data_IF_269943058396
#
_entry.id   IF_269943058396
#
_cell.length_a   1.000
_cell.length_b   1.000
_cell.length_c   1.000
_cell.angle_alpha   90.00
_cell.angle_beta   90.00
_cell.angle_gamma   90.00
#
_symmetry.space_group_name_H-M   'P 1'
#
loop_
_entity.id
_entity.type
_entity.pdbx_description
1 polymer ?
#
# COMPACT_ATOMS: atom_id res chain seq x y z
N UNK A 1 18.15 -9.23 -7.52
CA UNK A 1 16.87 -8.50 -6.96
C UNK A 1 16.88 -8.63 -5.63
N UNK A 2 16.06 -9.72 -4.78
CA UNK A 2 15.52 -10.14 -3.33
C UNK A 2 16.58 -9.73 -2.13
N UNK A 3 17.57 -10.28 -3.00
CA UNK A 3 18.97 -10.47 -1.57
C UNK A 3 19.11 -8.96 -1.89
N UNK A 4 19.27 -8.10 -2.83
CA UNK A 4 19.62 -6.72 -2.43
C UNK A 4 18.45 -5.87 -2.03
N UNK A 5 17.11 -5.67 -2.21
CA UNK A 5 16.45 -5.35 -1.67
C UNK A 5 16.41 -5.43 -0.16
N UNK A 6 16.53 -7.02 0.23
CA UNK A 6 16.88 -7.21 1.87
C UNK A 6 17.94 -6.43 1.78
N UNK A 7 19.08 -6.56 1.62
CA UNK A 7 20.60 -6.11 2.19
C UNK A 7 20.45 -4.59 2.15
N UNK A 8 19.83 -4.20 1.14
CA UNK A 8 19.80 -2.27 1.56
C UNK A 8 18.46 -1.94 2.72
N UNK A 9 17.73 -2.83 2.43
CA UNK A 9 16.79 -2.57 3.96
C UNK A 9 17.25 -2.52 5.16
N UNK A 10 18.23 -3.33 5.29
CA UNK A 10 18.95 -3.82 6.46
C UNK A 10 20.16 -2.53 6.75
N UNK A 11 20.92 -2.62 5.66
CA UNK A 11 21.89 -1.22 5.85
C UNK A 11 21.00 -0.15 6.05
N UNK A 12 19.91 0.03 5.43
CA UNK A 12 19.19 1.79 6.10
C UNK A 12 19.06 1.65 7.29
N UNK A 13 18.25 0.21 8.26
CA UNK A 13 18.00 0.39 9.17
C UNK A 13 18.71 0.15 10.44
N UNK A 14 19.83 -0.55 9.82
CA UNK A 14 21.48 -0.18 10.83
C UNK A 14 22.36 0.91 10.97
N UNK A 15 22.03 2.03 9.70
CA UNK A 15 22.56 3.27 9.85
C UNK A 15 21.62 4.08 10.60
N UNK A 16 20.30 4.05 10.46
CA UNK A 16 19.16 5.15 10.88
C UNK A 16 19.25 5.26 12.36
N UNK A 17 19.27 3.41 12.76
CA UNK A 17 19.10 3.61 14.41
C UNK A 17 17.55 3.79 14.96
N UNK A 18 16.60 3.92 13.94
CA UNK A 18 15.70 4.15 14.55
C UNK A 18 14.85 4.10 15.43
N UNK A 19 14.15 4.58 16.88
CA UNK A 19 13.71 4.42 17.78
C UNK A 19 11.78 4.35 17.39
N UNK A 20 10.76 3.81 17.54
CA UNK A 20 9.74 3.99 17.56
C UNK A 20 9.16 5.21 17.84
N UNK A 21 7.91 5.62 17.47
CA UNK A 21 7.49 7.17 17.49
C UNK A 21 5.98 7.41 17.32
N UNK A 22 5.31 8.34 17.88
CA UNK A 22 4.05 8.13 17.70
C UNK A 22 3.18 7.07 17.77
N UNK A 23 1.80 6.61 16.74
CA UNK A 23 1.67 5.46 17.00
C UNK A 23 1.89 4.50 16.83
N UNK A 24 3.54 4.03 15.95
CA UNK A 24 4.49 2.91 16.33
C UNK A 24 4.89 3.14 17.84
N UNK A 25 5.01 3.92 18.56
CA UNK A 25 5.16 3.76 19.74
C UNK A 25 4.22 3.22 20.72
N UNK A 26 2.96 3.95 20.46
CA UNK A 26 2.01 3.26 21.54
C UNK A 26 1.62 2.05 21.07
N UNK A 27 1.66 1.47 19.82
CA UNK A 27 1.48 0.09 19.52
C UNK A 27 3.03 -1.04 20.54
N UNK A 28 4.10 -1.02 19.70
CA UNK A 28 5.11 -1.18 20.66
C UNK A 28 4.93 -1.45 22.38
N UNK A 29 4.91 0.10 22.72
CA UNK A 29 4.43 0.23 24.19
C UNK A 29 3.51 -0.77 24.82
N UNK A 30 2.72 -0.69 24.02
CA UNK A 30 1.39 -1.73 24.47
C UNK A 30 1.61 -3.19 24.35
N UNK A 31 2.26 -3.18 23.09
CA UNK A 31 2.67 -4.91 22.76
C UNK A 31 3.11 -5.01 24.10
N UNK A 32 4.78 -4.49 24.62
CA UNK A 32 5.47 -5.00 25.78
C UNK A 32 4.91 -4.81 26.97
N UNK A 33 3.60 -4.16 27.11
CA UNK A 33 2.71 -4.51 28.68
C UNK A 33 1.84 -5.41 28.70
N UNK A 34 1.07 -5.65 26.96
CA UNK A 34 0.22 -7.21 26.66
C UNK A 34 1.16 -8.32 27.00
N UNK A 35 2.66 -8.45 26.58
CA UNK A 35 3.48 -9.35 26.72
C UNK A 35 3.52 -10.09 28.51
N UNK A 36 3.74 -8.87 29.16
CA UNK A 36 3.43 -9.17 30.82
C UNK A 36 2.16 -9.18 31.35
N UNK A 37 1.28 -9.05 30.51
CA UNK A 37 -0.10 -9.46 31.39
C UNK A 37 -0.75 -8.19 31.83
N UNK A 38 0.22 -6.87 31.67
CA UNK A 38 -0.81 -5.46 31.72
C UNK A 38 -1.33 -4.97 30.66
N UNK A 39 -2.65 -4.93 30.76
CA UNK A 39 -3.44 -4.32 30.39
C UNK A 39 -4.25 -3.07 30.61
N UNK A 40 -3.55 -2.53 31.07
CA UNK A 40 -3.75 -1.17 31.66
C UNK A 40 -4.05 -0.04 30.07
N UNK A 41 -3.25 -0.47 28.51
CA UNK A 41 -3.71 0.61 27.65
C UNK A 41 -4.59 0.04 27.17
N UNK A 42 -5.66 -1.21 27.64
CA UNK A 42 -6.81 -0.88 27.06
C UNK A 42 -8.03 -0.14 27.70
N UNK A 43 -7.59 0.45 29.03
CA UNK A 43 -8.55 1.25 30.07
C UNK A 43 -8.71 2.53 29.21
N UNK A 44 -9.96 3.01 29.22
CA UNK A 44 -10.54 4.21 28.88
C UNK A 44 -9.57 5.72 28.81
N UNK A 45 -8.79 5.51 30.30
CA UNK A 45 -8.19 6.59 30.59
C UNK A 45 -6.96 7.07 29.79
N UNK A 46 -6.50 5.68 29.65
CA UNK A 46 -5.26 5.66 28.32
C UNK A 46 -5.28 5.61 26.78
N UNK A 47 -6.56 6.07 26.21
CA UNK A 47 -6.68 6.32 25.21
C UNK A 47 -6.86 5.74 23.88
N UNK A 48 -5.67 5.54 23.66
CA UNK A 48 -5.34 4.99 22.17
C UNK A 48 -5.66 3.88 21.43
N UNK A 49 -5.78 2.35 22.51
CA UNK A 49 -6.55 0.86 21.95
C UNK A 49 -7.41 1.55 21.89
N UNK A 50 -7.85 1.87 23.21
CA UNK A 50 -9.44 2.25 23.00
C UNK A 50 -9.90 3.07 22.09
N UNK A 51 -9.54 4.54 21.56
CA UNK A 51 -9.99 5.19 20.74
C UNK A 51 -10.01 4.16 19.12
N UNK A 52 -8.68 3.41 19.04
CA UNK A 52 -8.52 2.70 18.47
C UNK A 52 -8.47 1.05 17.95
N UNK A 53 -9.52 0.52 18.67
CA UNK A 53 -9.16 -1.18 18.48
C UNK A 53 -9.08 -2.00 17.41
N UNK A 54 -8.91 -1.35 16.24
CA UNK A 54 -8.73 -2.09 15.25
C UNK A 54 -7.07 -2.43 15.18
N UNK A 55 -6.52 -1.49 16.18
CA UNK A 55 -4.86 -1.29 16.09
C UNK A 55 -4.37 -2.84 16.95
N UNK A 56 -5.17 -3.11 17.65
CA UNK A 56 -4.75 -4.35 18.28
C UNK A 56 -4.33 -5.20 17.73
N UNK A 57 -4.72 -5.45 16.38
CA UNK A 57 -4.64 -6.78 15.45
C UNK A 57 -3.37 -6.55 15.44
N UNK A 58 -2.14 -5.36 15.09
CA UNK A 58 -0.87 -5.29 14.52
C UNK A 58 -0.13 -5.26 16.38
N UNK A 59 -0.76 -4.85 17.13
CA UNK A 59 -0.30 -5.01 18.27
C UNK A 59 -0.21 -6.19 19.28
N UNK A 60 -1.20 -7.09 18.95
CA UNK A 60 -0.84 -8.45 18.37
C UNK A 60 0.34 -9.39 17.99
N UNK A 61 0.58 -9.24 16.98
CA UNK A 61 1.79 -9.80 16.30
C UNK A 61 2.86 -9.09 17.23
N UNK A 62 3.47 -7.93 17.95
CA UNK A 62 4.07 -7.53 18.57
C UNK A 62 4.24 -8.26 19.73
N UNK A 63 2.80 -8.11 20.61
CA UNK A 63 3.15 -9.22 21.95
C UNK A 63 3.84 -10.51 21.18
N UNK A 64 3.28 -11.17 20.39
CA UNK A 64 4.13 -12.43 20.26
C UNK A 64 5.56 -12.49 19.97
N UNK A 65 6.07 -11.78 19.48
CA UNK A 65 7.75 -11.35 19.05
C UNK A 65 8.14 -10.80 20.48
N UNK A 66 7.34 -10.14 21.55
CA UNK A 66 8.10 -9.65 22.96
C UNK A 66 8.26 -10.85 23.63
N UNK A 67 7.17 -11.80 23.44
CA UNK A 67 7.24 -13.36 23.76
C UNK A 67 8.63 -14.41 23.79
N UNK A 68 9.02 -14.12 22.63
CA UNK A 68 9.78 -14.81 22.06
C UNK A 68 10.96 -14.27 21.77
N UNK A 69 10.93 -13.29 22.17
CA UNK A 69 12.33 -12.58 21.27
C UNK A 69 13.16 -11.47 22.36
N UNK A 70 11.99 -10.83 23.46
CA UNK A 70 12.41 -10.09 25.00
C UNK A 70 12.73 -9.19 24.02
N UNK A 71 14.12 -8.60 24.44
CA UNK A 71 14.85 -7.10 24.28
C UNK A 71 15.41 -7.11 22.79
N UNK A 72 15.17 -8.31 21.73
CA UNK A 72 16.19 -8.43 20.57
C UNK A 72 13.64 -7.85 19.56
N UNK A 73 12.95 -7.98 20.39
CA UNK A 73 11.53 -7.59 19.37
C UNK A 73 11.64 -6.47 18.06
N UNK A 74 12.01 -5.33 19.07
CA UNK A 74 12.16 -4.29 18.13
C UNK A 74 13.19 -5.01 16.78
N UNK A 75 14.20 -5.61 16.89
CA UNK A 75 14.90 -6.03 15.70
C UNK A 75 14.22 -6.96 14.73
N UNK A 76 13.91 -7.84 15.41
CA UNK A 76 13.13 -8.46 15.05
C UNK A 76 11.81 -7.84 13.92
N UNK A 77 11.01 -6.69 14.33
CA UNK A 77 9.88 -5.89 14.13
C UNK A 77 10.09 -5.45 12.61
N UNK A 78 11.94 -4.78 12.95
CA UNK A 78 12.27 -4.19 11.72
C UNK A 78 12.85 -5.18 10.60
N UNK A 79 13.27 -6.68 10.83
CA UNK A 79 13.57 -7.21 9.95
C UNK A 79 11.91 -8.06 9.34
N UNK A 80 11.09 -7.82 10.02
CA UNK A 80 9.74 -8.42 8.86
C UNK A 80 9.52 -7.21 8.21
N UNK A 81 9.71 -5.96 8.47
CA UNK A 81 9.83 -4.53 7.54
C UNK A 81 10.41 -4.66 6.25
N UNK A 82 11.35 -5.49 6.41
CA UNK A 82 12.67 -5.81 5.46
C UNK A 82 12.05 -7.12 4.64
N UNK A 83 11.61 -8.26 5.02
CA UNK A 83 11.12 -9.07 4.68
C UNK A 83 9.40 -8.72 4.10
N UNK A 84 8.81 -8.12 4.35
CA UNK A 84 7.84 -7.26 3.29
C UNK A 84 8.02 -6.75 2.16
N UNK A 85 9.07 -5.66 2.18
CA UNK A 85 9.72 -5.47 0.80
C UNK A 85 10.12 -6.30 -0.37
N UNK A 86 10.74 -7.14 0.65
CA UNK A 86 11.21 -8.26 -0.24
C UNK A 86 10.12 -8.65 -1.14
N UNK A 87 9.17 -9.18 -0.07
CA UNK A 87 7.80 -10.08 -0.21
C UNK A 87 7.43 -9.03 -1.30
N UNK A 88 6.96 -8.21 -1.32
CA UNK A 88 6.55 -7.10 -2.54
C UNK A 88 6.77 -7.02 -3.31
N UNK A 89 8.48 -7.18 -3.57
CA UNK A 89 9.19 -7.14 -4.52
C UNK A 89 9.16 -8.50 -5.49
N UNK A 90 9.00 -9.56 -4.90
CA UNK A 90 8.49 -11.13 -5.21
C UNK A 90 7.30 -11.14 -5.68
N UNK A 91 5.90 -10.65 -5.52
CA UNK A 91 4.80 -10.64 -5.83
C UNK A 91 4.16 -9.62 -7.30
N UNK A 92 5.18 -8.72 -7.01
CA UNK A 92 5.46 -7.89 -8.84
C UNK A 92 5.53 -8.72 -9.52
N UNK A 93 6.90 -9.59 -9.72
CA UNK A 93 7.71 -10.05 -10.49
C UNK A 93 6.69 -11.29 -10.47
N UNK A 94 5.77 -12.08 -9.79
CA UNK A 94 4.95 -13.20 -9.58
C UNK A 94 3.71 -12.48 -10.88
N UNK A 95 3.31 -11.36 -10.54
CA UNK A 95 2.14 -10.71 -11.46
C UNK A 95 2.92 -10.51 -12.92
N UNK A 96 3.86 -9.88 -12.94
CA UNK A 96 3.95 -9.93 -13.93
C UNK A 96 4.50 -11.03 -14.91
N UNK A 97 4.77 -12.21 -14.44
CA UNK A 97 4.70 -13.63 -14.95
C UNK A 97 2.73 -14.09 -15.38
N UNK A 98 2.80 -13.77 -14.21
CA UNK A 98 1.14 -14.38 -14.70
C UNK A 98 0.37 -13.08 -15.66
N UNK A 99 0.42 -12.00 -15.37
CA UNK A 99 -0.42 -11.28 -16.11
C UNK A 99 -0.05 -11.28 -17.81
N UNK A 100 1.75 -11.09 -17.60
CA UNK A 100 1.84 -10.77 -19.01
C UNK A 100 2.51 -11.66 -20.07
N UNK A 101 2.73 -12.72 -19.55
CA UNK A 101 3.77 -13.84 -19.40
C UNK A 101 4.74 -13.91 -20.58
N UNK A 102 5.48 -12.36 -20.59
CA UNK A 102 6.32 -12.09 -21.59
C UNK A 102 8.19 -12.38 -20.97
N UNK A 103 8.89 -13.06 -21.53
CA UNK A 103 10.30 -12.63 -20.80
C UNK A 103 10.91 -11.29 -20.58
N UNK A 104 10.73 -11.08 -21.28
CA UNK A 104 11.17 -9.25 -21.32
C UNK A 104 10.75 -8.43 -20.29
N UNK A 105 9.09 -8.46 -20.51
CA UNK A 105 7.95 -7.83 -19.31
C UNK A 105 8.87 -8.06 -18.09
N UNK A 106 8.79 -9.55 -17.78
CA UNK A 106 9.36 -9.71 -16.64
C UNK A 106 10.81 -9.27 -16.47
N UNK A 107 11.52 -9.45 -16.81
CA UNK A 107 13.43 -8.87 -16.72
C UNK A 107 13.09 -7.16 -16.70
N UNK A 108 12.69 -6.43 -17.40
CA UNK A 108 12.25 -5.23 -17.34
C UNK A 108 11.25 -4.93 -16.04
N UNK A 109 10.65 -5.98 -15.19
CA UNK A 109 10.08 -5.67 -14.22
C UNK A 109 11.16 -5.73 -12.97
N UNK A 110 12.33 -6.59 -13.17
CA UNK A 110 13.59 -6.77 -12.31
C UNK A 110 14.02 -5.68 -12.13
N UNK A 111 14.50 -5.24 -13.29
CA UNK A 111 15.33 -3.82 -13.82
C UNK A 111 14.44 -2.76 -12.58
N UNK A 112 13.54 -2.12 -13.00
CA UNK A 112 12.67 -1.16 -12.47
C UNK A 112 12.76 -1.64 -10.74
N UNK A 113 12.62 -2.56 -10.68
CA UNK A 113 12.39 -2.85 -9.01
C UNK A 113 13.84 -2.45 -8.13
N UNK A 114 14.68 -2.98 -9.28
CA UNK A 114 16.34 -2.02 -8.58
C UNK A 114 16.57 -0.83 -7.91
N UNK A 115 15.48 -0.27 -9.16
CA UNK A 115 15.43 1.38 -8.84
C UNK A 115 14.75 1.72 -7.89
N UNK A 116 13.61 0.96 -7.47
CA UNK A 116 12.34 1.29 -6.37
C UNK A 116 12.98 1.22 -4.72
N UNK A 117 13.18 2.52 -4.32
CA UNK A 117 14.15 2.84 -3.59
C UNK A 117 13.27 3.07 -2.26
N UNK A 118 11.52 3.36 -2.52
CA UNK A 118 10.28 4.20 -1.64
C UNK A 118 10.45 3.16 -0.57
N UNK A 119 9.90 1.57 -0.68
CA UNK A 119 9.90 0.85 0.10
C UNK A 119 10.43 0.57 0.91
N UNK A 120 12.13 0.57 0.54
CA UNK A 120 13.24 0.14 0.80
C UNK A 120 13.71 1.21 2.33
N UNK A 121 13.37 2.35 1.85
CA UNK A 121 13.43 3.53 2.87
C UNK A 121 12.08 3.44 3.83
N UNK A 122 11.16 3.17 2.84
CA UNK A 122 9.77 3.16 4.42
C UNK A 122 10.11 1.76 5.27
N UNK A 123 11.00 1.13 5.40
CA UNK A 123 11.06 -0.15 6.48
C UNK A 123 11.16 0.12 7.71
N UNK A 124 11.77 1.47 7.77
CA UNK A 124 11.81 1.85 9.38
C UNK A 124 10.50 2.24 10.30
N UNK A 125 9.17 2.25 9.30
CA UNK A 125 7.96 2.69 9.61
C UNK A 125 7.38 1.45 10.61
N UNK A 126 7.24 0.97 11.68
CA UNK A 126 6.89 -0.04 12.24
C UNK A 126 5.19 0.04 12.39
N UNK A 127 3.81 0.16 11.84
CA UNK A 127 2.83 0.16 11.88
C UNK A 127 1.89 -0.60 11.23
N UNK A 128 2.49 -1.28 10.37
CA UNK A 128 2.02 -2.92 9.50
C UNK A 128 1.39 -2.37 8.32
N UNK A 129 1.97 -1.63 7.77
CA UNK A 129 1.61 -0.97 6.20
C UNK A 129 2.33 -2.04 5.30
N UNK A 130 3.93 -1.96 5.69
CA UNK A 130 4.58 -3.08 4.38
C UNK A 130 3.92 -4.30 4.88
N UNK A 131 4.02 -4.85 5.75
CA UNK A 131 3.49 -5.99 6.23
C UNK A 131 2.43 -6.46 5.58
N UNK A 132 1.37 -6.02 6.18
CA UNK A 132 -0.46 -5.91 5.48
C UNK A 132 -0.54 -6.09 4.40
N UNK A 133 0.38 -4.76 3.48
CA UNK A 133 0.20 -5.15 2.02
C UNK A 133 1.34 -6.08 1.14
N UNK A 134 1.69 -6.75 2.00
CA UNK A 134 3.41 -8.00 1.22
C UNK A 134 1.97 -8.73 1.36
N UNK A 135 1.58 -9.48 2.51
CA UNK A 135 0.99 -10.40 3.07
C UNK A 135 -0.81 -10.33 1.74
N UNK A 136 -1.06 -9.59 2.34
CA UNK A 136 -2.05 -9.19 0.69
C UNK A 136 -2.07 -9.37 -0.51
N UNK A 137 -0.95 -8.79 -0.84
CA UNK A 137 -0.60 -9.25 -2.23
C UNK A 137 -0.34 -10.68 -2.88
N UNK A 138 0.33 -11.71 -1.76
CA UNK A 138 0.61 -12.87 -1.78
C UNK A 138 -0.70 -13.44 -1.52
N UNK A 139 -1.75 -12.46 -1.09
CA UNK A 139 -3.12 -13.56 -1.13
C UNK A 139 -3.61 -13.61 -2.54
N UNK A 140 -3.72 -11.98 -2.82
CA UNK A 140 -3.64 -11.97 -4.26
C UNK A 140 -3.65 -12.72 -5.51
N UNK A 141 -1.58 -13.30 -5.36
CA UNK A 141 -1.75 -13.68 -6.36
C UNK A 141 -1.87 -15.94 -5.91
N UNK A 142 -2.27 -15.88 -4.62
CA UNK A 142 -2.52 -17.35 -4.51
C UNK A 142 -3.97 -17.67 -4.79
N UNK A 143 -5.15 -16.00 -5.26
CA UNK A 143 -6.22 -16.11 -5.65
C UNK A 143 -5.99 -16.24 -7.66
N UNK A 144 -4.98 -15.77 -7.60
CA UNK A 144 -4.86 -15.64 -9.08
C UNK A 144 -4.39 -17.13 -9.95
N UNK A 145 -3.54 -18.18 -8.82
CA UNK A 145 -3.16 -19.27 -8.84
C UNK A 145 -4.03 -20.29 -8.55
N UNK A 146 -5.28 -20.07 -7.86
CA UNK A 146 -6.49 -20.51 -7.58
C UNK A 146 -6.83 -20.91 -8.98
N UNK A 147 -7.98 -19.56 -9.46
CA UNK A 147 -7.96 -19.54 -10.93
C UNK A 147 -7.59 -19.90 -11.70
N UNK A 148 -6.12 -20.13 -12.07
CA UNK A 148 -5.42 -20.40 -13.02
C UNK A 148 -5.62 -22.66 -12.49
N UNK A 149 -5.38 -22.95 -11.59
CA UNK A 149 -5.21 -24.32 -11.52
C UNK A 149 -6.14 -24.78 -11.01
N UNK A 150 -7.57 -24.56 -10.53
CA UNK A 150 -8.42 -24.84 -9.48
C UNK A 150 -8.25 -25.61 -8.28
N UNK A 151 -6.85 -25.68 -8.06
CA UNK A 151 -6.83 -26.60 -6.67
C UNK A 151 -7.19 -26.09 -5.22
N UNK A 152 -7.85 -26.46 -4.12
CA UNK A 152 -8.82 -25.65 -3.53
C UNK A 152 -7.31 -25.26 -2.32
N UNK A 153 -5.84 -25.80 -2.03
CA UNK A 153 -5.22 -25.28 -1.20
C UNK A 153 -4.54 -23.69 -1.35
N UNK A 154 -4.76 -23.12 -2.33
CA UNK A 154 -4.65 -21.94 -2.57
C UNK A 154 -5.55 -21.38 -2.28
N UNK A 155 -6.77 -21.56 -2.01
CA UNK A 155 -8.21 -20.68 -1.19
C UNK A 155 -7.89 -20.79 -0.13
N UNK A 156 -7.14 -21.34 0.70
CA UNK A 156 -6.34 -21.48 2.02
C UNK A 156 -5.15 -20.41 2.29
N UNK A 157 -4.49 -20.75 1.28
CA UNK A 157 -3.53 -19.95 1.42
C UNK A 157 -3.52 -18.20 1.12
N UNK A 158 -4.42 -17.92 0.07
CA UNK A 158 -5.24 -17.25 0.26
C UNK A 158 -5.90 -16.88 1.31
N UNK A 159 -7.05 -17.28 2.12
CA UNK A 159 -7.29 -16.62 3.04
C UNK A 159 -6.76 -16.23 4.12
N UNK A 160 -5.59 -17.63 4.66
CA UNK A 160 -4.34 -17.38 5.48
C UNK A 160 -3.61 -15.92 5.76
N UNK A 161 -3.51 -15.43 4.30
CA UNK A 161 -2.41 -14.02 3.78
C UNK A 161 -3.55 -13.36 3.82
N UNK A 162 -4.43 -13.34 3.51
CA UNK A 162 -5.56 -12.07 3.58
C UNK A 162 -5.65 -11.58 5.00
N UNK A 163 -6.32 -12.42 5.89
CA UNK A 163 -5.91 -12.59 7.27
C UNK A 163 -4.83 -11.72 8.20
N UNK A 164 -4.04 -12.76 7.86
CA UNK A 164 -2.51 -11.90 8.33
C UNK A 164 -2.27 -10.47 7.80
N UNK A 165 -3.11 -10.28 7.10
CA UNK A 165 -2.24 -9.20 5.99
C UNK A 165 -3.43 -7.93 6.75
N UNK A 166 -4.99 -8.32 7.03
CA UNK A 166 -5.77 -7.27 7.99
C UNK A 166 -5.50 -7.56 9.02
N UNK A 167 -5.18 -8.32 10.09
CA UNK A 167 -4.60 -8.31 11.46
C UNK A 167 -3.60 -7.51 11.57
N UNK A 168 -2.73 -6.91 10.28
CA UNK A 168 -1.14 -6.31 10.05
C UNK A 168 -1.74 -4.98 9.83
N UNK A 169 -2.55 -5.07 9.08
CA UNK A 169 -3.41 -3.44 8.67
C UNK A 169 -4.52 -3.45 8.28
N UNK A 170 -5.22 -2.67 8.50
CA UNK A 170 -6.86 -2.73 8.27
C UNK A 170 -6.81 -2.18 6.73
N UNK A 171 -5.82 -1.49 5.77
CA UNK A 171 -6.11 -1.25 4.56
C UNK A 171 -5.96 -2.20 3.65
N UNK A 172 -5.83 -3.13 3.98
CA UNK A 172 -5.80 -5.22 3.61
C UNK A 172 -7.20 -5.24 3.33
N UNK A 173 -8.34 -4.43 3.76
CA UNK A 173 -9.50 -4.90 3.23
C UNK A 173 -10.10 -4.43 2.09
N UNK A 174 -9.26 -3.46 1.43
CA UNK A 174 -8.95 -2.91 -0.32
C UNK A 174 -8.53 -4.07 -1.16
N UNK A 175 -7.67 -4.75 -0.82
CA UNK A 175 -7.34 -6.06 -1.54
C UNK A 175 -8.45 -6.99 -1.05
N UNK A 176 -8.63 -7.45 -0.03
CA UNK A 176 -9.88 -8.69 0.63
C UNK A 176 -11.07 -8.07 -0.96
N UNK A 177 -11.51 -6.89 -1.15
CA UNK A 177 -12.57 -6.39 -1.74
C UNK A 177 -12.31 -6.48 -3.44
N UNK A 178 -11.25 -6.31 -3.91
CA UNK A 178 -10.23 -6.67 -5.09
C UNK A 178 -10.32 -8.55 -5.64
N UNK A 179 -9.96 -9.07 -4.01
CA UNK A 179 -9.73 -10.79 -4.40
C UNK A 179 -11.33 -10.90 -4.43
N UNK A 180 -12.17 -10.66 -4.13
CA UNK A 180 -13.94 -10.77 -3.39
C UNK A 180 -14.51 -10.35 -5.34
N UNK A 181 -14.02 -9.34 -5.64
CA UNK A 181 -14.07 -8.46 -7.02
C UNK A 181 -13.82 -9.76 -8.24
N UNK A 182 -12.58 -10.19 -8.54
CA UNK A 182 -12.47 -11.00 -9.03
C UNK A 182 -12.92 -12.38 -9.52
N UNK A 183 -13.20 -13.30 -7.99
CA UNK A 183 -13.87 -13.98 -8.01
C UNK A 183 -14.86 -14.08 -8.32
N UNK A 184 -15.95 -13.16 -8.03
CA UNK A 184 -17.35 -12.88 -8.39
C UNK A 184 -17.14 -12.69 -10.21
N UNK A 185 -16.17 -12.18 -10.60
CA UNK A 185 -15.92 -11.84 -11.97
C UNK A 185 -15.61 -13.47 -12.44
N UNK A 186 -14.85 -14.45 -11.78
CA UNK A 186 -14.58 -15.44 -12.39
C UNK A 186 -15.93 -16.46 -12.43
N UNK A 187 -16.66 -16.19 -10.86
CA UNK A 187 -18.14 -16.65 -10.88
C UNK A 187 -18.72 -16.68 -12.11
N UNK A 188 -19.04 -15.32 -12.29
CA UNK A 188 -20.19 -14.64 -13.16
C UNK A 188 -19.65 -15.32 -14.95
N UNK A 189 -18.97 -15.78 -15.20
CA UNK A 189 -17.97 -16.46 -15.77
C UNK A 189 -18.07 -18.17 -16.11
N UNK A 190 -18.08 -18.60 -15.40
CA UNK A 190 -17.74 -20.22 -14.88
C UNK A 190 -18.77 -20.75 -14.40
N UNK A 191 -19.78 -20.12 -13.52
CA UNK A 191 -20.59 -20.27 -12.90
C UNK A 191 -20.39 -21.52 -11.39
N UNK A 192 -18.84 -21.50 -11.17
CA UNK A 192 -18.56 -22.43 -10.47
C UNK A 192 -18.99 -21.84 -8.58
N UNK A 193 -19.59 -22.66 -8.31
CA UNK A 193 -19.47 -22.30 -6.48
C UNK A 193 -18.49 -22.18 -5.88
N UNK A 194 -17.17 -22.88 -5.80
CA UNK A 194 -16.50 -22.93 -5.35
C UNK A 194 -15.67 -21.44 -5.18
N UNK A 195 -16.14 -20.49 -6.44
CA UNK A 195 -15.66 -19.35 -6.08
C UNK A 195 -16.50 -18.48 -4.84
N UNK A 196 -18.17 -18.91 -5.07
CA UNK A 196 -18.80 -18.43 -3.54
C UNK A 196 -17.92 -18.75 -2.29
N UNK A 197 -17.88 -20.30 -2.32
CA UNK A 197 -17.07 -20.45 -0.85
C UNK A 197 -15.55 -19.93 -0.72
N UNK A 198 -15.04 -19.70 -1.56
CA UNK A 198 -13.71 -18.82 -1.70
C UNK A 198 -13.71 -17.13 -1.05
N UNK A 199 -14.77 -16.51 -1.46
CA UNK A 199 -15.02 -15.51 -0.96
C UNK A 199 -15.33 -15.57 0.53
N UNK A 200 -16.79 -16.64 0.94
CA UNK A 200 -16.90 -16.65 2.27
C UNK A 200 -15.61 -16.65 3.03
N UNK A 201 -14.96 -18.13 2.72
CA UNK A 201 -13.74 -18.40 3.80
C UNK A 201 -12.71 -16.76 4.00
N UNK A 202 -12.31 -15.95 3.33
CA UNK A 202 -11.79 -15.02 2.71
C UNK A 202 -12.49 -14.36 3.80
N UNK A 203 -13.10 -13.99 3.50
CA UNK A 203 -14.29 -13.06 4.20
C UNK A 203 -14.41 -13.51 6.10
N UNK A 204 -14.32 -14.16 5.71
CA UNK A 204 -15.44 -14.95 7.69
C UNK A 204 -13.79 -15.06 7.89
N UNK A 205 -12.70 -15.39 7.50
CA UNK A 205 -11.01 -15.59 8.39
C UNK A 205 -10.93 -14.29 8.23
N UNK A 206 -10.88 -13.19 7.48
CA UNK A 206 -9.68 -11.78 7.56
C UNK A 206 -10.79 -10.98 8.57
N UNK A 207 -11.87 -11.01 8.85
CA UNK A 207 -12.59 -10.17 9.70
C UNK A 207 -12.96 -10.89 10.73
N UNK A 208 -13.33 -11.84 10.81
CA UNK A 208 -13.11 -12.89 11.83
C UNK A 208 -12.20 -13.14 12.90
N UNK A 209 -11.10 -13.58 12.15
CA UNK A 209 -9.50 -13.43 13.15
C UNK A 209 -9.24 -11.91 13.72
N UNK A 210 -9.73 -10.84 13.03
CA UNK A 210 -9.06 -9.95 13.72
C UNK A 210 -10.07 -9.12 14.90
N UNK A 211 -11.76 -9.60 14.66
CA UNK A 211 -12.17 -9.46 15.70
C UNK A 211 -12.43 -10.45 17.03
N UNK A 212 -11.93 -11.48 16.49
CA UNK A 212 -11.54 -12.43 17.51
C UNK A 212 -10.29 -12.34 18.26
N UNK A 213 -9.71 -11.05 17.77
CA UNK A 213 -8.01 -11.11 18.62
C UNK A 213 -8.61 -9.51 19.52
N UNK A 214 -9.55 -8.68 18.78
CA UNK A 214 -10.13 -7.82 19.92
C UNK A 214 -10.75 -8.56 21.08
N UNK A 215 -11.96 -9.13 20.71
CA UNK A 215 -12.06 -10.36 21.82
C UNK A 215 -11.14 -10.53 22.94
N UNK A 216 -10.38 -11.21 22.26
CA UNK A 216 -9.48 -11.69 23.27
C UNK A 216 -8.94 -10.74 24.45
N UNK A 217 -8.46 -9.54 23.65
CA UNK A 217 -7.72 -8.39 24.91
C UNK A 217 -9.16 -7.57 25.56
N UNK A 218 -10.72 -8.00 24.98
CA UNK A 218 -11.61 -7.16 25.86
C UNK A 218 -11.48 -8.20 26.95
N UNK A 219 -11.77 -9.72 26.73
CA UNK A 219 -11.69 -10.39 27.99
C UNK A 219 -11.00 -10.86 28.61
N UNK A 220 -9.35 -10.42 28.33
CA UNK A 220 -8.57 -10.22 29.51
C UNK A 220 -8.24 -9.38 30.16
N UNK A 221 -8.73 -8.20 29.79
CA UNK A 221 -8.95 -6.69 30.59
C UNK A 221 -9.83 -6.46 31.27
N UNK A 222 -10.69 -7.43 30.82
CA UNK A 222 -12.39 -7.08 31.19
C UNK A 222 -12.65 -5.60 31.15
N UNK A 223 -12.48 -5.22 29.79
CA UNK A 223 -13.32 -4.18 29.41
C UNK A 223 -13.62 -4.33 28.69
N UNK A 224 -15.02 -3.70 27.60
CA UNK A 224 -15.71 -3.23 26.67
C UNK A 224 -14.75 -2.36 25.63
N UNK A 225 -14.28 -2.21 24.62
CA UNK A 225 -13.65 -1.30 24.19
C UNK A 225 -14.62 -1.00 22.72
N UNK A 226 -15.53 -1.54 22.42
CA UNK A 226 -16.56 -0.89 21.50
C UNK A 226 -16.00 -0.56 19.93
N UNK A 227 -16.64 0.22 19.36
CA UNK A 227 -16.09 0.85 17.66
C UNK A 227 -15.17 1.66 17.74
N UNK A 228 -14.87 2.29 19.03
CA UNK A 228 -13.66 3.70 19.56
C UNK A 228 -14.31 4.52 18.43
N UNK A 229 -13.00 5.32 17.84
CA UNK A 229 -13.44 6.31 17.35
C UNK A 229 -13.95 6.18 15.62
N UNK A 230 -15.62 6.49 15.85
CA UNK A 230 -16.43 6.24 14.62
C UNK A 230 -15.53 6.37 13.11
N UNK A 231 -15.57 5.30 12.12
CA UNK A 231 -14.77 5.13 11.17
C UNK A 231 -15.54 6.59 10.22
N UNK A 232 -16.91 7.17 10.07
CA UNK A 232 -17.51 8.10 9.50
C UNK A 232 -16.52 9.39 10.07
N UNK A 233 -15.73 9.77 10.66
CA UNK A 233 -15.28 10.70 11.09
C UNK A 233 -13.76 10.81 10.43
N UNK A 234 -13.15 9.63 9.87
CA UNK A 234 -12.22 9.84 8.97
C UNK A 234 -12.76 10.39 7.84
N UNK A 235 -13.62 9.70 6.82
CA UNK A 235 -14.45 10.23 6.09
C UNK A 235 -14.49 11.86 6.16
N UNK A 236 -15.11 12.22 7.36
CA UNK A 236 -15.67 13.77 7.23
C UNK A 236 -14.09 14.73 7.20
N UNK A 237 -13.00 13.82 8.06
CA UNK A 237 -11.99 14.51 7.76
C UNK A 237 -11.01 14.74 6.38
N UNK A 238 -11.56 13.75 5.75
CA UNK A 238 -11.05 13.70 4.61
C UNK A 238 -11.56 13.78 3.69
N UNK A 239 -12.57 14.78 3.84
CA UNK A 239 -13.72 15.62 3.11
C UNK A 239 -13.03 17.44 3.43
N UNK A 240 -12.61 17.36 4.37
CA UNK A 240 -12.19 18.84 5.01
C UNK A 240 -10.81 19.86 4.70
N UNK A 241 -10.75 20.67 4.65
CA UNK A 241 -9.82 21.66 4.49
C UNK A 241 -8.82 21.66 5.46
N UNK A 242 -7.82 21.96 5.44
CA UNK A 242 -7.09 22.05 6.67
C UNK A 242 -6.33 23.30 6.86
N UNK A 243 -5.17 23.79 7.76
CA UNK A 243 -4.80 25.23 8.29
C UNK A 243 -3.85 24.97 7.25
N UNK A 244 -3.23 24.27 6.11
CA UNK A 244 -2.45 24.53 5.21
C UNK A 244 -3.22 23.73 3.93
N UNK A 245 -3.19 25.19 2.72
CA UNK A 245 -4.50 24.77 1.82
C UNK A 245 -3.98 23.68 1.17
N UNK A 246 -2.65 23.64 0.94
CA UNK A 246 -2.16 22.55 0.02
C UNK A 246 -2.31 21.04 0.64
N UNK A 247 -2.86 20.84 1.49
CA UNK A 247 -2.59 20.00 2.25
C UNK A 247 -4.32 19.38 2.72
N UNK A 248 -5.20 19.54 1.59
CA UNK A 248 -6.66 18.88 1.87
C UNK A 248 -6.92 17.68 1.91
N UNK A 249 -7.67 17.76 3.35
CA UNK A 249 -8.09 15.84 3.75
C UNK A 249 -6.55 15.21 4.37
N UNK A 250 -6.03 15.99 4.81
CA UNK A 250 -4.90 15.30 5.79
C UNK A 250 -4.95 15.31 7.43
N UNK A 251 -4.75 14.13 8.01
CA UNK A 251 -4.74 13.84 9.37
C UNK A 251 -4.73 15.40 10.36
N UNK A 252 -6.47 15.10 10.61
CA UNK A 252 -6.46 16.67 11.81
C UNK A 252 -6.90 15.96 12.83
N UNK A 253 -6.98 15.70 13.67
CA UNK A 253 -7.47 15.28 15.12
C UNK A 253 -8.83 15.94 15.52
N UNK A 254 -8.88 17.05 15.19
CA UNK A 254 -10.20 18.07 15.41
C UNK A 254 -11.35 17.40 14.95
N UNK A 255 -11.06 16.67 13.96
CA UNK A 255 -12.22 15.94 12.87
C UNK A 255 -12.47 14.34 13.38
N UNK A 256 -11.24 13.85 14.73
CA UNK A 256 -11.56 12.59 14.60
C UNK A 256 -11.34 12.49 16.31
N UNK A 257 -10.28 12.03 16.99
CA UNK A 257 -10.15 12.09 18.11
C UNK A 257 -10.74 13.12 19.24
N UNK A 258 -10.08 14.32 19.14
CA UNK A 258 -10.76 15.50 19.71
C UNK A 258 -11.83 15.56 20.05
N UNK A 259 -13.13 15.03 18.49
CA UNK A 259 -14.10 15.49 18.54
C UNK A 259 -15.18 14.54 19.66
N UNK A 260 -14.02 13.35 19.27
CA UNK A 260 -15.04 12.06 19.93
C UNK A 260 -15.03 11.93 21.22
N UNK A 261 -13.61 12.50 22.25
CA UNK A 261 -13.30 12.80 23.27
C UNK A 261 -14.39 14.32 23.91
N UNK A 262 -14.49 14.82 23.09
CA UNK A 262 -15.17 15.82 23.49
C UNK A 262 -16.92 15.59 23.90
N UNK A 263 -17.17 14.43 22.95
CA UNK A 263 -18.79 14.02 23.28
C UNK A 263 -18.52 12.98 24.41
N UNK A 264 -17.63 12.91 25.62
CA UNK A 264 -17.42 11.89 26.36
C UNK A 264 -17.38 9.93 25.68
N UNK A 265 -16.84 10.04 24.14
CA UNK A 265 -16.60 8.74 23.91
C UNK A 265 -17.64 8.11 23.70
N UNK A 266 -19.03 8.98 23.15
CA UNK A 266 -20.29 8.88 22.31
C UNK A 266 -19.69 8.34 21.02
N UNK A 267 -19.96 7.33 20.82
CA UNK A 267 -19.75 7.12 19.34
C UNK A 267 -21.26 7.49 18.60
N UNK A 268 -22.44 7.34 18.51
CA UNK A 268 -23.37 7.99 18.13
C UNK A 268 -23.40 9.58 17.84
N UNK A 269 -22.81 9.73 18.78
CA UNK A 269 -23.19 11.23 19.15
C UNK A 269 -21.96 11.97 18.35
N UNK A 270 -21.07 11.62 18.13
CA UNK A 270 -19.63 11.88 17.30
C UNK A 270 -20.42 11.64 15.62
N UNK A 271 -20.21 10.17 15.47
CA UNK A 271 -20.85 10.13 14.05
C UNK A 271 -21.98 10.45 13.67
N UNK A 272 -22.93 11.36 14.48
CA UNK A 272 -24.07 11.58 14.10
C UNK A 272 -23.35 13.12 13.47
N UNK A 273 -22.31 13.85 15.00
CA UNK A 273 -21.82 14.85 13.93
C UNK A 273 -20.98 15.27 13.12
N UNK A 274 -20.06 14.10 12.73
CA UNK A 274 -19.84 13.96 11.46
C UNK A 274 -20.51 14.21 10.04
N UNK A 275 -21.56 13.42 10.23
CA UNK A 275 -22.58 12.96 9.33
C UNK A 275 -23.34 14.59 8.89
N UNK A 276 -23.35 14.97 9.82
CA UNK A 276 -23.62 16.84 9.51
C UNK A 276 -22.44 17.64 8.64
N UNK A 277 -21.54 17.57 9.22
CA UNK A 277 -20.37 18.00 8.66
C UNK A 277 -20.09 17.41 7.25
N UNK A 278 -20.49 16.69 6.98
CA UNK A 278 -20.35 15.43 5.48
C UNK A 278 -21.36 16.22 4.58
N UNK A 279 -22.37 16.04 5.22
CA UNK A 279 -23.84 16.48 4.37
C UNK A 279 -23.62 18.26 4.16
N UNK A 280 -23.23 18.86 4.91
CA UNK A 280 -22.70 20.58 4.86
C UNK A 280 -21.59 20.64 3.59
N UNK A 281 -20.61 19.93 3.67
CA UNK A 281 -19.50 19.38 2.87
C UNK A 281 -19.44 19.68 1.72
N UNK A 282 -20.20 18.41 1.48
CA UNK A 282 -20.89 17.63 0.15
C UNK A 282 -22.10 18.83 -0.58
N UNK A 283 -22.73 19.45 0.05
CA UNK A 283 -23.66 20.44 -0.23
C UNK A 283 -22.74 21.73 -1.10
N UNK A 284 -21.75 22.05 -0.51
CA UNK A 284 -20.75 23.29 -0.70
C UNK A 284 -20.20 22.77 -1.99
N UNK A 285 -19.42 21.58 -1.64
CA UNK A 285 -18.96 21.37 -2.86
C UNK A 285 -19.37 20.80 -4.62
N UNK A 286 -21.03 20.32 -4.31
CA UNK A 286 -21.81 20.37 -5.60
C UNK A 286 -21.64 21.80 -5.58
N UNK A 287 -22.40 22.76 -5.04
CA UNK A 287 -23.07 24.13 -5.65
C UNK A 287 -21.92 24.74 -6.15
N UNK A 288 -20.34 24.13 -5.68
CA UNK A 288 -19.19 24.81 -6.87
C UNK A 288 -18.08 24.05 -7.46
N UNK A 289 -18.78 24.33 -8.68
CA UNK A 289 -18.31 23.03 -9.50
C UNK A 289 -16.32 23.33 -9.19
N UNK A 290 -15.85 24.67 -9.19
CA UNK A 290 -14.53 25.01 -9.27
C UNK A 290 -14.08 24.68 -7.93
N UNK A 291 -14.64 24.79 -7.05
CA UNK A 291 -13.84 24.41 -5.54
C UNK A 291 -13.85 22.69 -5.64
N UNK A 292 -15.00 22.27 -5.63
CA UNK A 292 -14.73 20.83 -5.92
C UNK A 292 -13.65 20.24 -6.94
N UNK A 293 -13.33 20.40 -7.81
CA UNK A 293 -12.67 20.87 -8.61
C UNK A 293 -11.00 20.69 -8.35
N UNK A 294 -10.51 22.05 -7.70
CA UNK A 294 -9.65 22.40 -6.96
C UNK A 294 -9.41 21.23 -5.53
N UNK A 295 -10.26 21.26 -4.66
CA UNK A 295 -10.37 20.40 -3.53
C UNK A 295 -9.50 19.27 -4.10
N UNK A 296 -9.94 18.14 -4.88
CA UNK A 296 -9.88 16.95 -5.33
C UNK A 296 -8.26 16.70 -6.56
N UNK A 297 -8.49 18.20 -7.02
CA UNK A 297 -7.10 18.02 -7.83
C UNK A 297 -6.02 18.35 -6.32
N UNK A 298 -5.74 19.16 -5.93
CA UNK A 298 -5.10 19.22 -4.45
C UNK A 298 -4.80 18.70 -3.59
N UNK A 299 -5.88 17.59 -2.99
CA UNK A 299 -5.39 16.41 -2.69
C UNK A 299 -4.93 15.33 -3.01
N UNK A 300 -5.41 15.16 -4.57
CA UNK A 300 -4.22 14.29 -5.28
C UNK A 300 -3.31 14.72 -5.23
N UNK A 301 -2.42 15.77 -5.69
CA UNK A 301 -1.34 16.28 -5.68
C UNK A 301 -0.72 16.21 -4.60
N UNK A 302 -1.41 16.34 -3.70
CA UNK A 302 -0.82 16.17 -1.79
C UNK A 302 -0.20 15.35 -1.81
N UNK A 303 -0.97 13.91 -2.01
CA UNK A 303 -0.66 12.31 -2.06
C UNK A 303 0.22 11.77 -2.99
N UNK A 304 0.64 12.41 -4.63
CA UNK A 304 1.47 12.12 -5.10
C UNK A 304 2.61 12.93 -5.79
N UNK A 305 2.34 14.06 -5.22
CA UNK A 305 3.64 14.50 -6.22
C UNK A 305 5.06 14.80 -4.81
N UNK A 306 4.60 13.25 -3.84
CA UNK A 306 6.05 13.52 -2.95
C UNK A 306 7.04 12.13 -3.67
N UNK A 307 7.54 12.63 -4.44
CA UNK A 307 8.35 11.20 -4.87
C UNK A 307 9.14 10.32 -3.66
N UNK A 308 9.26 10.31 -2.83
CA UNK A 308 9.78 9.39 -1.78
C UNK A 308 8.81 9.03 -0.82
N UNK A 309 7.50 9.53 -1.09
CA UNK A 309 6.40 8.79 -0.18
C UNK A 309 6.28 9.55 1.72
N UNK A 310 6.74 10.14 1.63
CA UNK A 310 7.66 10.89 3.05
C UNK A 310 8.50 9.78 3.74
N UNK A 311 8.80 8.93 3.11
CA UNK A 311 9.67 7.71 3.69
C UNK A 311 10.71 8.01 4.15
N UNK A 312 11.20 9.07 3.52
CA UNK A 312 12.86 9.86 4.57
C UNK A 312 12.15 10.37 5.50
N UNK A 313 10.86 11.20 5.72
CA UNK A 313 9.73 12.14 6.53
C UNK A 313 10.22 11.61 7.79
N UNK A 314 9.21 10.22 7.38
CA UNK A 314 9.11 9.44 8.10
C UNK A 314 9.88 8.65 9.49
N UNK A 315 11.28 8.26 8.52
CA UNK A 315 12.74 8.14 9.07
C UNK A 315 12.63 9.10 10.34
N UNK A 316 12.90 10.15 9.49
CA UNK A 316 13.67 11.26 10.69
C UNK A 316 12.83 12.35 11.43
N UNK A 317 11.40 11.98 11.51
CA UNK A 317 10.88 12.10 12.66
C UNK A 317 10.75 11.33 13.74
N UNK A 318 11.33 9.87 13.43
CA UNK A 318 11.60 9.13 14.58
C UNK A 318 12.75 9.00 15.89
N UNK A 319 12.26 9.09 16.88
CA UNK A 319 13.65 8.90 17.76
C UNK A 319 15.34 7.91 17.12
N UNK A 320 16.00 8.55 17.61
CA UNK A 320 16.93 8.04 17.16
C UNK A 320 17.76 7.24 18.45
N UNK A 321 17.87 5.77 18.70
CA UNK A 321 19.34 5.51 19.65
C UNK A 321 20.23 5.43 19.79
N UNK A 322 20.29 6.48 18.78
CA UNK A 322 22.38 7.07 18.58
C UNK A 322 22.14 7.88 18.03
N UNK A 323 22.82 9.12 18.07
CA UNK A 323 23.16 10.01 16.85
C UNK A 323 23.21 9.61 15.43
N UNK A 324 22.38 10.10 14.77
CA UNK A 324 22.46 9.55 13.29
C UNK A 324 24.38 10.06 12.75
N UNK A 325 24.45 9.28 12.18
CA UNK A 325 25.79 9.37 11.11
C UNK A 325 25.54 10.45 10.11
N UNK A 326 27.09 10.94 9.97
CA UNK A 326 27.23 11.88 8.62
C UNK A 326 26.01 11.84 7.32
N UNK A 327 26.16 10.69 6.95
CA UNK A 327 25.39 10.34 5.82
C UNK A 327 23.99 10.35 5.78
N UNK A 328 23.15 9.77 7.12
CA UNK A 328 21.77 10.06 7.46
C UNK A 328 21.64 11.32 7.90
N UNK A 329 22.12 11.90 8.56
CA UNK A 329 22.24 13.32 8.65
C UNK A 329 21.89 14.27 7.32
N UNK A 330 22.69 14.02 5.99
CA UNK A 330 22.44 14.51 4.96
C UNK A 330 21.72 13.79 4.21
N UNK A 331 21.34 12.52 4.75
CA UNK A 331 20.01 11.88 3.98
C UNK A 331 18.73 12.84 4.50
N UNK A 332 18.38 13.30 5.70
CA UNK A 332 17.84 13.74 6.50
C UNK A 332 17.28 15.63 5.45
N UNK A 333 18.53 16.32 6.06
CA UNK A 333 18.59 17.20 5.77
C UNK A 333 19.60 17.89 4.83
N UNK A 334 20.51 17.42 4.12
CA UNK A 334 21.10 17.88 3.23
C UNK A 334 21.60 17.42 1.65
N UNK A 335 22.92 17.27 1.46
CA UNK A 335 22.77 17.26 -0.40
C UNK A 335 22.26 15.78 -0.21
N UNK A 336 22.72 14.61 -0.17
CA UNK A 336 22.01 13.47 -0.27
C UNK A 336 20.34 13.31 -0.27
N UNK A 337 19.72 13.81 1.01
CA UNK A 337 18.33 14.18 0.74
C UNK A 337 17.97 14.24 -0.65
N UNK A 338 18.73 15.64 -1.25
CA UNK A 338 18.28 16.66 -2.19
C UNK A 338 18.54 15.41 -3.20
N UNK A 339 19.35 14.84 -3.31
CA UNK A 339 20.10 13.96 -4.61
C UNK A 339 19.15 12.41 -5.03
N UNK A 340 18.65 12.48 -3.93
CA UNK A 340 17.75 11.14 -3.28
C UNK A 340 16.53 11.28 -3.97
N UNK A 341 15.62 12.90 -3.44
CA UNK A 341 14.45 12.77 -4.16
C UNK A 341 14.07 13.41 -5.68
N UNK A 342 15.75 13.94 -6.12
CA UNK A 342 15.77 14.38 -7.75
C UNK A 342 16.06 12.98 -8.16
N UNK A 343 16.56 11.64 -8.15
CA UNK A 343 16.54 10.44 -8.25
C UNK A 343 14.88 9.86 -8.17
N UNK A 344 14.09 9.89 -6.95
CA UNK A 344 13.29 9.44 -7.11
C UNK A 344 12.05 10.24 -8.05
N UNK A 345 12.33 11.82 -8.07
CA UNK A 345 11.18 12.46 -8.95
C UNK A 345 11.39 12.20 -10.30
N UNK A 346 12.95 11.61 -10.95
CA UNK A 346 13.09 10.88 -12.27
C UNK A 346 12.25 9.51 -12.28
N UNK A 347 12.45 8.84 -11.55
CA UNK A 347 12.15 7.74 -11.15
C UNK A 347 10.36 7.67 -11.28
N UNK A 348 9.75 8.22 -10.72
CA UNK A 348 7.98 8.13 -10.17
C UNK A 348 8.03 8.85 -11.53
N UNK A 349 8.15 9.86 -12.54
CA UNK A 349 8.03 10.47 -13.74
C UNK A 349 7.58 8.96 -15.01
N UNK A 350 9.02 8.52 -15.02
CA UNK A 350 9.33 7.38 -15.51
C UNK A 350 8.63 6.12 -15.66
N UNK A 351 8.48 5.58 -13.92
CA UNK A 351 7.05 4.83 -14.35
C UNK A 351 5.90 5.40 -14.49
N UNK A 352 5.67 6.26 -14.28
CA UNK A 352 3.86 7.07 -14.33
C UNK A 352 4.07 6.81 -16.00
N UNK A 353 4.96 7.19 -16.92
CA UNK A 353 4.86 7.20 -18.22
C UNK A 353 4.89 6.13 -18.84
N UNK A 354 5.47 5.14 -18.68
CA UNK A 354 5.72 3.88 -19.05
C UNK A 354 4.45 2.94 -18.19
N UNK A 355 4.11 3.14 -17.30
CA UNK A 355 2.86 2.44 -17.60
C UNK A 355 1.34 2.94 -17.72
N UNK A 356 1.29 4.49 -17.94
CA UNK A 356 0.81 4.88 -19.15
C UNK A 356 0.85 4.31 -20.62
N UNK A 357 1.88 4.26 -20.88
CA UNK A 357 1.51 3.66 -22.33
C UNK A 357 1.42 2.06 -22.24
N UNK A 358 1.88 1.26 -21.16
CA UNK A 358 1.16 -0.35 -20.94
C UNK A 358 -0.39 -0.24 -20.69
N UNK A 359 -0.67 0.95 -20.16
CA UNK A 359 -2.29 1.01 -19.98
C UNK A 359 -3.24 1.20 -21.60
N UNK A 360 -2.39 1.84 -22.09
CA UNK A 360 -2.76 2.19 -23.31
C UNK A 360 -2.79 1.14 -24.39
N UNK A 361 -1.89 0.31 -24.34
CA UNK A 361 -1.77 -0.71 -25.25
C UNK A 361 -2.55 -1.84 -24.81
N UNK A 362 -2.83 -1.73 -23.77
CA UNK A 362 -4.19 -3.00 -22.77
C UNK A 362 -5.22 -2.66 -23.39
N UNK A 363 -5.23 -1.49 -23.68
CA UNK A 363 -6.78 -0.67 -24.18
C UNK A 363 -6.82 -1.51 -25.25
N UNK A 364 -6.26 -0.99 -26.07
CA UNK A 364 -6.28 -1.32 -27.58
C UNK A 364 -6.00 -2.38 -28.32
N UNK A 365 -5.45 -3.50 -27.09
CA UNK A 365 -5.14 -4.91 -27.83
C UNK A 365 -6.38 -5.55 -26.80
N UNK A 366 -7.53 -5.87 -27.35
CA UNK A 366 -8.30 -7.20 -27.19
C UNK A 366 -7.52 -8.41 -26.76
N UNK A 367 -6.74 -8.94 -27.29
CA UNK A 367 -6.11 -10.42 -26.94
C UNK A 367 -5.83 -9.93 -25.19
N UNK A 368 -5.27 -9.09 -25.00
CA UNK A 368 -4.49 -8.97 -23.76
C UNK A 368 -6.11 -8.76 -22.70
N UNK A 369 -6.83 -7.93 -22.80
CA UNK A 369 -8.12 -7.45 -22.17
C UNK A 369 -8.44 -8.85 -21.73
N UNK A 370 -8.77 -9.95 -22.68
CA UNK A 370 -9.17 -11.37 -22.27
C UNK A 370 -8.63 -11.63 -21.23
N UNK A 371 -7.42 -11.18 -20.85
CA UNK A 371 -6.48 -12.29 -19.69
C UNK A 371 -6.87 -11.64 -18.52
N UNK A 372 -8.05 -12.72 -17.74
CA UNK A 372 -9.06 -12.20 -16.95
C UNK A 372 -7.78 -11.56 -15.11
N UNK A 373 -6.50 -11.52 -15.22
CA UNK A 373 -5.68 -10.96 -14.55
C UNK A 373 -4.87 -9.80 -14.70
N UNK A 374 -5.31 -9.20 -15.93
CA UNK A 374 -4.62 -7.70 -16.09
C UNK A 374 -5.47 -7.14 -15.20
N UNK A 375 -6.55 -6.93 -15.26
CA UNK A 375 -7.04 -6.07 -14.00
C UNK A 375 -7.06 -6.19 -12.65
N UNK A 376 -6.05 -6.78 -12.26
CA UNK A 376 -6.31 -7.09 -10.83
C UNK A 376 -5.19 -6.05 -10.16
N UNK A 377 -4.05 -5.56 -10.97
CA UNK A 377 -3.11 -4.76 -10.36
C UNK A 377 -3.92 -3.31 -10.82
N UNK A 378 -4.13 -2.86 -11.51
CA UNK A 378 -5.56 -1.79 -11.92
C UNK A 378 -6.41 -1.57 -10.45
N UNK A 379 -7.36 -2.87 -10.24
CA UNK A 379 -8.29 -2.99 -9.32
C UNK A 379 -7.72 -2.50 -7.85
N UNK A 380 -6.31 -2.90 -7.42
CA UNK A 380 -6.45 -2.56 -6.17
C UNK A 380 -5.74 -1.01 -6.31
N UNK A 381 -4.93 -0.85 -7.35
CA UNK A 381 -5.05 0.69 -6.97
C UNK A 381 -5.68 1.47 -7.20
N UNK A 382 -6.74 1.19 -7.95
CA UNK A 382 -8.27 2.20 -8.02
C UNK A 382 -9.36 1.90 -6.61
N UNK A 383 -9.47 1.00 -5.62
CA UNK A 383 -9.73 0.41 -4.46
C UNK A 383 -8.68 1.63 -3.47
N UNK A 384 -7.18 1.44 -3.47
CA UNK A 384 -6.71 2.73 -2.69
C UNK A 384 -7.32 3.87 -3.35
N UNK A 385 -6.56 4.38 -4.16
CA UNK A 385 -7.39 5.72 -4.96
C UNK A 385 -8.59 6.01 -4.05
N UNK A 386 -9.42 5.60 -4.68
CA UNK A 386 -10.82 6.18 -3.96
C UNK A 386 -11.02 6.20 -2.83
N UNK A 387 -10.24 5.39 -2.14
CA UNK A 387 -10.38 4.89 -0.13
C UNK A 387 -9.48 6.26 0.50
N UNK A 388 -8.03 6.82 -0.34
CA UNK A 388 -7.71 8.59 0.00
C UNK A 388 -8.35 9.45 -0.69
N UNK A 389 -9.12 9.15 -1.76
CA UNK A 389 -9.45 10.25 -2.27
C UNK A 389 -10.99 11.03 -1.26
N UNK A 390 -11.35 10.05 -0.47
CA UNK A 390 -12.98 10.39 0.22
C UNK A 390 -12.24 10.09 1.54
N UNK A 391 -10.66 9.51 2.21
CA UNK A 391 -10.54 9.43 3.70
C UNK A 391 -9.62 10.17 3.47
N UNK A 392 -9.22 10.11 5.09
CA UNK A 392 -7.45 10.45 5.36
C UNK A 392 -6.40 10.58 4.17
N UNK A 393 -6.11 11.91 3.59
CA UNK A 393 -4.79 11.80 2.90
C UNK A 393 -3.42 12.15 3.27
N UNK A 394 -2.72 10.97 2.94
CA UNK A 394 -1.19 11.40 3.50
C UNK A 394 -0.25 10.68 1.81
N UNK A 395 0.86 11.58 1.92
CA UNK A 395 1.89 10.45 0.72
C UNK A 395 2.15 8.98 1.25
N UNK A 396 2.60 8.73 2.60
CA UNK A 396 3.19 7.34 2.73
C UNK A 396 1.55 6.16 2.99
N UNK A 397 0.43 6.29 2.92
CA UNK A 397 -0.73 5.57 2.42
C UNK A 397 0.00 4.93 1.48
N UNK A 398 0.38 6.13 -0.22
CA UNK A 398 0.29 5.49 -1.32
C UNK A 398 1.79 4.96 -1.95
N UNK A 399 2.78 4.62 -1.05
CA UNK A 399 3.96 4.07 -1.15
C UNK A 399 3.71 2.64 -1.61
N UNK A 400 3.13 2.16 -1.15
CA UNK A 400 2.63 0.70 -1.79
C UNK A 400 1.74 0.77 -3.09
N UNK A 401 1.08 1.23 -3.28
CA UNK A 401 -0.08 1.27 -4.18
C UNK A 401 0.75 2.11 -5.20
N UNK A 402 2.03 2.62 -5.25
CA UNK A 402 3.22 3.11 -6.06
C UNK A 402 3.39 1.62 -7.24
N UNK A 403 4.00 1.30 -6.05
CA UNK A 403 4.54 -0.49 -6.52
C UNK A 403 3.86 -0.86 -7.65
N UNK A 404 2.56 -0.90 -7.74
CA UNK A 404 1.72 -1.73 -8.59
C UNK A 404 2.07 -1.33 -10.05
N UNK A 405 2.34 0.48 -10.27
CA UNK A 405 2.30 0.44 -11.33
C UNK A 405 3.87 -0.07 -12.27
N UNK A 406 4.69 -0.94 -11.47
CA UNK A 406 5.98 -1.41 -12.28
C UNK A 406 6.24 -2.27 -13.27
N UNK A 407 5.26 -3.50 -12.71
CA UNK A 407 5.04 -4.37 -13.50
C UNK A 407 4.18 -3.89 -15.45
N UNK A 408 3.32 -2.61 -14.79
CA UNK A 408 2.69 -2.26 -16.03
C UNK A 408 3.54 -1.26 -16.58
N UNK A 409 4.61 -0.94 -16.54
CA UNK A 409 5.46 0.21 -16.76
C UNK A 409 6.64 -0.86 -17.33
N UNK A 410 6.50 -2.16 -17.29
CA UNK A 410 7.65 -3.03 -17.43
C UNK A 410 6.98 -3.33 -18.92
N UNK A 411 5.75 -3.61 -19.13
CA UNK A 411 5.41 -3.89 -20.00
C UNK A 411 5.43 -3.15 -21.03
N UNK A 412 4.63 -1.70 -20.79
CA UNK A 412 4.38 -0.38 -21.65
C UNK A 412 5.85 0.11 -22.19
N UNK A 413 6.93 -0.18 -21.69
CA UNK A 413 8.33 0.04 -22.06
C UNK A 413 8.79 -1.17 -22.60
N UNK A 414 8.47 -2.22 -22.36
CA UNK A 414 8.45 -3.42 -23.45
C UNK A 414 8.15 -3.13 -24.52
N UNK A 415 6.98 -3.10 -24.95
CA UNK A 415 6.45 -2.61 -26.20
C UNK A 415 6.75 -1.73 -26.77
N UNK A 416 6.96 -0.40 -26.14
CA UNK A 416 7.72 0.61 -26.83
C UNK A 416 9.30 0.04 -27.62
N UNK A 417 10.07 -0.72 -26.67
CA UNK A 417 11.33 -1.19 -27.27
C UNK A 417 10.91 -2.00 -28.45
N UNK A 418 10.07 -2.76 -28.36
CA UNK A 418 9.57 -3.93 -29.63
C UNK A 418 9.43 -2.69 -30.92
N UNK A 419 8.48 -1.82 -30.57
CA UNK A 419 7.87 -0.87 -31.59
C UNK A 419 9.11 -0.18 -32.15
N UNK A 420 10.20 0.29 -31.53
CA UNK A 420 11.03 1.09 -32.11
C UNK A 420 12.34 0.10 -32.96
N UNK A 421 12.27 -1.20 -32.53
CA UNK A 421 13.27 -2.13 -33.29
C UNK A 421 12.63 -2.10 -34.43
N UNK A 422 11.61 -2.91 -34.18
CA UNK A 422 10.89 -3.00 -35.85
C UNK A 422 10.42 -1.66 -36.29
N UNK A 423 10.63 -0.85 -36.13
CA UNK A 423 10.51 1.05 -37.01
C UNK A 423 11.91 0.69 -37.42
N UNK A 424 13.10 1.00 -36.84
CA UNK A 424 14.26 1.07 -36.79
C UNK A 424 14.81 -0.48 -38.27
N UNK A 425 14.50 -1.96 -38.15
CA UNK A 425 14.90 -2.96 -38.58
C UNK A 425 13.96 -2.47 -40.05
N UNK A 426 13.19 -1.75 -40.12
CA UNK A 426 12.24 -1.48 -41.83
C UNK A 426 12.71 -0.19 -42.08
N UNK A 427 13.35 0.74 -41.69
CA UNK A 427 13.74 1.78 -42.10
C UNK A 427 15.40 1.52 -42.63
N UNK A 428 16.09 0.45 -41.80
CA UNK A 428 17.39 0.02 -42.57
C UNK A 428 16.97 -1.25 -44.10
N UNK A 429 15.85 -2.38 -44.17
CA UNK A 429 15.95 -2.82 -45.03
C UNK A 429 15.29 -1.97 -46.30
N UNK A 430 14.57 -0.70 -45.80
CA UNK A 430 14.14 0.34 -46.83
C UNK A 430 15.24 1.02 -47.43
N UNK A 431 16.27 1.63 -46.60
CA UNK A 431 17.42 2.48 -47.40
C UNK A 431 18.09 1.20 -47.85
N UNK A 432 18.47 -0.04 -47.78
CA UNK A 432 19.23 -1.07 -48.45
C UNK A 432 18.29 -1.33 -49.66
N UNK A 433 17.19 -1.54 -50.04
CA UNK A 433 16.05 -1.46 -51.55
C UNK A 433 16.69 -0.08 -51.88
N UNK A 434 16.45 0.57 -51.48
CA UNK A 434 16.56 1.85 -52.61
C UNK A 434 17.83 1.82 -52.65
N UNK A 435 19.52 1.63 -52.08
CA UNK A 435 20.56 1.54 -53.11
C UNK A 435 20.74 0.64 -54.23
N UNK A 436 20.12 -0.49 -53.89
CA UNK A 436 19.86 -1.75 -54.31
C UNK A 436 19.40 -0.98 -56.04
N UNK A 437 18.07 -0.46 -56.01
CA UNK A 437 17.52 0.01 -57.10
C UNK A 437 18.46 1.16 -57.94
N UNK A 438 19.02 1.87 -57.00
CA UNK A 438 20.19 3.01 -57.69
C UNK A 438 21.28 2.75 -58.23
N UNK A 439 21.63 1.23 -57.99
CA UNK A 439 22.87 0.44 -58.39
C UNK A 439 22.65 0.08 -59.67
N UNK A 440 20.84 -0.69 -59.90
CA UNK A 440 20.64 -1.27 -61.04
C UNK A 440 20.04 -0.68 -62.32
N UNK A 441 19.80 1.09 -61.70
CA UNK A 441 19.76 1.93 -62.80
C UNK A 441 20.93 2.95 -63.40
N UNK A 442 22.00 2.67 -62.30
CA UNK A 442 23.31 3.30 -62.97
C UNK A 442 24.11 2.29 -64.08
N UNK A 443 23.56 0.90 -64.16
CA UNK A 443 24.42 -0.04 -65.28
C UNK A 443 23.70 0.02 -66.41
#
# INVERSE_FOLDING_TARGET
>A
LLVYTFLLGLIWNLLTKTSPAHDSYNILSGSQQFAINDYTPLMPENDYFYDYPFQLGYAFVGEIIIRIFGDNAYFILQLLNILASVGISASLITFAILIFKKRKTVNFTILFLFGCIQPILFTTFHYGNLLGFSLSLWAMVFTCVYLKNRKKRFIIFSAVFISAGIICKSNSLIILTAICIILILDFLKTHKLANITAILISVIMGIGLNQLIIFQYEQRADVSLGGGVPKILWLDMGLQETSDPNRPGWYNPEYTVIRYNSMNKDEKAAADSGIRDIKKRISKLISSPAERANFFATKTLSQWNDPLYMSIWVSSTRGAREEPGSFVKSMYSGNAGILTENYANFYQSFIFLFASAGMLVILKRRNIRRNSFIAVLPLIFIGGFLYHLFFEAMPQYNVTYFTLFIPIAAFGFSECCEKYHDSLIGFIKYKFRKSKTKSEESV
#
